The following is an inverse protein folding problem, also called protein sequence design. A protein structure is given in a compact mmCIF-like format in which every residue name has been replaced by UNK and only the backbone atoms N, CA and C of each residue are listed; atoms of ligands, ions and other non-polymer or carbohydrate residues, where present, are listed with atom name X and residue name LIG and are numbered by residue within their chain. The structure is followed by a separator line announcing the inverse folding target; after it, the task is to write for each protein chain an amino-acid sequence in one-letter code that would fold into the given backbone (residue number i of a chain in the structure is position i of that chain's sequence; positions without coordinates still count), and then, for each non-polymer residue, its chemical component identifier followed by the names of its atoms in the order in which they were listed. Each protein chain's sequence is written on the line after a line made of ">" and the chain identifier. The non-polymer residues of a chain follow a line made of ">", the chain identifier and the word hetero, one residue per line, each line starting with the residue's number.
data_IF_367405355651
#
_entry.id   IF_367405355651
#
_cell.length_a   1.000
_cell.length_b   1.000
_cell.length_c   1.000
_cell.angle_alpha   90.00
_cell.angle_beta   90.00
_cell.angle_gamma   90.00
#
_symmetry.space_group_name_H-M   'P 1'
#
loop_
_entity.id
_entity.type
_entity.pdbx_description
1 polymer ?
#
# COMPACT_ATOMS: atom_id res chain seq x y z
N UNK A 1 35.27 -12.88 2.50
CA UNK A 1 35.09 -12.60 0.90
C UNK A 1 34.05 -13.85 0.91
N UNK A 2 32.55 -13.45 0.16
CA UNK A 2 31.67 -15.05 0.06
C UNK A 2 32.27 -15.12 -1.07
N UNK A 3 32.04 -15.95 -1.39
CA UNK A 3 32.57 -17.04 -2.73
C UNK A 3 32.03 -16.51 -3.77
N UNK A 4 32.59 -16.11 -4.87
CA UNK A 4 32.10 -15.58 -6.20
C UNK A 4 31.06 -16.36 -6.81
N UNK A 5 31.15 -18.00 -6.40
CA UNK A 5 30.36 -19.00 -7.23
C UNK A 5 28.94 -18.53 -6.55
N UNK A 6 28.93 -18.53 -5.53
CA UNK A 6 27.53 -18.48 -4.99
C UNK A 6 26.62 -17.16 -5.07
N UNK A 7 27.58 -15.80 -5.37
CA UNK A 7 27.03 -14.55 -5.72
C UNK A 7 26.67 -14.93 -6.83
N UNK A 8 27.13 -15.32 -8.00
CA UNK A 8 26.47 -15.72 -8.86
C UNK A 8 25.05 -16.25 -9.25
N UNK A 9 25.16 -17.32 -8.56
CA UNK A 9 24.06 -18.37 -8.51
C UNK A 9 23.13 -17.30 -7.72
N UNK A 10 22.96 -16.41 -6.90
CA UNK A 10 22.11 -15.44 -6.33
C UNK A 10 21.60 -14.66 -7.01
N UNK A 11 22.50 -13.80 -8.30
CA UNK A 11 22.57 -12.62 -9.07
C UNK A 11 21.40 -13.94 -10.34
N UNK A 12 22.18 -14.82 -10.77
CA UNK A 12 20.73 -15.88 -11.84
C UNK A 12 19.72 -15.91 -11.43
N UNK A 13 19.24 -16.26 -10.03
CA UNK A 13 18.02 -16.52 -9.46
C UNK A 13 17.52 -14.95 -9.24
N UNK A 14 18.02 -14.25 -9.11
CA UNK A 14 17.37 -12.44 -8.88
C UNK A 14 16.79 -12.16 -10.54
N UNK A 15 17.71 -12.75 -11.29
CA UNK A 15 17.50 -11.93 -12.51
C UNK A 15 16.67 -13.27 -13.33
N UNK A 16 16.03 -14.18 -13.14
CA UNK A 16 14.95 -15.18 -13.28
C UNK A 16 13.80 -14.49 -12.44
N UNK A 17 13.51 -14.03 -11.47
CA UNK A 17 12.55 -13.83 -11.22
C UNK A 17 12.35 -12.16 -11.49
N UNK A 18 13.34 -11.34 -11.50
CA UNK A 18 13.20 -9.78 -11.58
C UNK A 18 12.41 -9.65 -12.94
N UNK A 19 11.72 -10.47 -13.62
CA UNK A 19 10.36 -9.76 -14.90
C UNK A 19 9.34 -10.09 -14.22
N UNK A 20 9.10 -10.61 -13.40
CA UNK A 20 8.05 -10.77 -12.64
C UNK A 20 7.56 -9.55 -11.70
N UNK A 21 8.58 -9.58 -11.04
CA UNK A 21 8.17 -7.92 -10.00
C UNK A 21 8.47 -7.12 -10.78
N UNK A 22 8.78 -7.09 -12.27
CA UNK A 22 8.74 -5.56 -13.30
C UNK A 22 7.37 -5.86 -13.37
N UNK A 23 6.99 -6.99 -13.68
CA UNK A 23 5.01 -7.12 -14.13
C UNK A 23 4.50 -6.51 -12.53
N UNK A 24 4.65 -6.73 -11.73
CA UNK A 24 3.87 -6.56 -10.07
C UNK A 24 3.59 -4.72 -10.91
N UNK A 25 5.28 -4.31 -10.80
CA UNK A 25 5.03 -2.73 -10.62
C UNK A 25 4.56 -2.05 -11.95
N UNK A 26 4.63 -2.71 -12.87
CA UNK A 26 4.01 -2.19 -14.61
C UNK A 26 2.43 -1.76 -13.90
N UNK A 27 1.91 -3.06 -13.89
CA UNK A 27 0.58 -3.22 -13.10
C UNK A 27 0.18 -1.98 -11.56
N UNK A 28 1.12 -1.54 -10.98
CA UNK A 28 0.91 -0.98 -9.89
C UNK A 28 1.14 0.86 -10.49
N UNK A 29 2.21 0.63 -11.62
CA UNK A 29 1.88 1.89 -12.52
C UNK A 29 0.80 2.08 -13.27
N UNK A 30 0.26 1.41 -13.64
CA UNK A 30 -1.15 2.03 -14.63
C UNK A 30 -0.83 1.21 -15.92
N UNK A 31 -0.03 0.22 -16.37
CA UNK A 31 0.14 -0.34 -17.62
C UNK A 31 -0.14 -1.86 -16.66
N UNK A 32 -1.22 -2.22 -17.04
CA UNK A 32 -1.43 -3.95 -16.83
C UNK A 32 -1.48 -4.41 -18.66
N UNK A 33 -1.05 -5.52 -18.72
CA UNK A 33 -1.02 -6.39 -19.96
C UNK A 33 -1.72 -5.68 -21.07
N UNK A 34 -2.90 -5.99 -20.80
CA UNK A 34 -4.47 -4.78 -21.77
C UNK A 34 -3.61 -3.75 -22.22
N UNK A 35 -3.55 -2.85 -21.41
CA UNK A 35 -2.92 -1.36 -21.46
C UNK A 35 -1.55 -1.49 -22.32
N UNK A 36 -0.79 -2.53 -22.68
CA UNK A 36 0.50 -2.57 -23.10
C UNK A 36 0.09 -3.57 -24.89
N UNK A 37 -0.22 -4.19 -24.84
CA UNK A 37 -0.92 -4.94 -25.78
C UNK A 37 -1.22 -4.11 -27.31
N UNK A 38 -0.43 -4.54 -28.30
CA UNK A 38 -0.83 -4.37 -29.39
C UNK A 38 -1.95 -5.02 -30.37
N UNK A 39 -2.81 -4.17 -30.28
CA UNK A 39 -4.21 -4.98 -30.91
C UNK A 39 -3.28 -5.43 -32.71
N UNK A 40 -3.41 -6.66 -33.07
CA UNK A 40 -2.86 -7.08 -34.38
C UNK A 40 -4.05 -7.45 -35.29
N UNK A 41 -5.41 -6.89 -34.81
CA UNK A 41 -6.36 -7.11 -35.77
C UNK A 41 -6.99 -5.50 -36.05
N UNK A 42 -6.43 -4.76 -35.61
CA UNK A 42 -7.44 -2.93 -35.80
C UNK A 42 -6.21 -1.97 -35.57
N UNK A 43 -6.48 -2.32 -37.05
CA UNK A 43 -4.98 -0.34 -37.31
C UNK A 43 -5.52 0.77 -36.55
N UNK A 44 -6.91 1.05 -36.25
CA UNK A 44 -7.53 2.31 -35.92
C UNK A 44 -6.77 2.33 -34.08
N UNK A 45 -6.94 3.65 -33.57
CA UNK A 45 -6.53 3.99 -32.22
C UNK A 45 -7.20 2.84 -31.33
N UNK A 46 -7.45 1.99 -30.78
CA UNK A 46 -7.75 1.37 -29.58
C UNK A 46 -8.35 2.08 -28.39
N UNK A 47 -9.00 2.32 -28.19
CA UNK A 47 -8.98 2.89 -27.05
C UNK A 47 -9.16 2.05 -25.85
N UNK A 48 -7.75 2.78 -25.02
CA UNK A 48 -7.44 1.77 -23.79
C UNK A 48 -7.76 2.49 -22.62
N UNK A 49 -8.59 2.04 -21.71
CA UNK A 49 -9.01 2.26 -20.42
C UNK A 49 -8.20 1.68 -19.33
N UNK A 50 -7.69 2.64 -18.63
CA UNK A 50 -7.16 2.33 -17.24
C UNK A 50 -7.70 2.32 -15.97
N UNK A 51 -8.00 0.98 -15.41
CA UNK A 51 -8.67 1.19 -14.01
C UNK A 51 -7.78 0.39 -12.94
N UNK A 52 -6.91 0.76 -12.15
CA UNK A 52 -5.79 0.62 -11.28
C UNK A 52 -6.36 0.30 -10.11
N UNK A 53 -7.26 -1.03 -9.90
CA UNK A 53 -7.28 -1.19 -8.50
C UNK A 53 -6.52 -1.59 -7.60
N UNK A 54 -5.73 -2.41 -8.06
CA UNK A 54 -4.28 -2.71 -7.50
C UNK A 54 -3.34 -1.88 -6.89
N UNK A 55 -3.24 -0.75 -7.08
CA UNK A 55 -2.83 0.87 -6.20
C UNK A 55 -4.00 1.27 -5.79
N UNK A 56 -5.22 1.45 -5.70
CA UNK A 56 -6.15 1.93 -4.64
C UNK A 56 -5.97 0.84 -3.73
N UNK A 57 -6.13 -0.51 -4.02
CA UNK A 57 -6.70 -1.65 -2.59
C UNK A 57 -4.85 -1.32 -1.74
N UNK A 58 -3.74 -1.66 -2.37
CA UNK A 58 -2.77 -1.31 -1.73
C UNK A 58 -2.45 -0.10 -0.73
N UNK A 59 -3.36 1.16 -1.18
CA UNK A 59 -3.08 2.56 -1.02
C UNK A 59 -4.18 2.10 0.63
N UNK A 60 -5.07 1.93 0.31
CA UNK A 60 -6.08 1.66 1.45
C UNK A 60 -5.43 0.61 2.18
N UNK A 61 -5.32 -0.45 2.55
CA UNK A 61 -4.34 -1.13 3.54
C UNK A 61 -3.07 -0.25 3.83
N UNK A 62 -2.75 -0.23 2.77
CA UNK A 62 -1.57 1.24 3.89
C UNK A 62 -2.08 2.05 4.56
N UNK A 63 -2.62 2.58 4.32
CA UNK A 63 -3.25 4.29 5.09
C UNK A 63 -4.31 3.64 6.29
N UNK A 64 -4.83 2.42 6.25
CA UNK A 64 -5.65 1.60 7.13
C UNK A 64 -4.17 1.20 8.17
N UNK A 65 -3.23 0.60 8.47
CA UNK A 65 -2.39 0.92 9.08
C UNK A 65 -1.24 1.48 9.24
N UNK A 66 -1.12 2.74 8.60
CA UNK A 66 -0.38 3.73 8.21
C UNK A 66 -0.68 5.13 9.35
N UNK A 67 -0.89 4.61 10.60
CA UNK A 67 -0.93 5.48 11.17
C UNK A 67 0.52 5.53 11.85
N UNK A 68 1.01 6.77 12.72
CA UNK A 68 2.59 7.23 13.70
C UNK A 68 2.69 5.86 14.34
N UNK A 69 3.63 4.98 14.32
CA UNK A 69 4.18 3.56 14.95
C UNK A 69 4.18 4.41 16.26
N UNK A 70 3.34 3.74 17.26
CA UNK A 70 3.83 4.29 18.52
C UNK A 70 4.63 3.03 19.01
N UNK A 71 5.63 3.31 20.38
CA UNK A 71 6.06 2.28 20.65
C UNK A 71 6.05 2.01 22.28
N UNK A 72 5.56 0.94 22.61
CA UNK A 72 5.07 0.62 24.61
C UNK A 72 6.34 0.36 24.98
N UNK A 73 7.24 1.03 26.09
CA UNK A 73 8.18 0.90 26.89
C UNK A 73 7.93 -0.07 27.59
N UNK A 74 8.68 -1.13 27.88
CA UNK A 74 8.75 -2.35 29.03
C UNK A 74 9.90 -1.96 30.05
N UNK A 75 10.63 -1.42 29.43
CA UNK A 75 11.42 -0.96 30.71
C UNK A 75 11.46 0.07 31.57
N UNK A 76 11.39 0.24 32.86
CA UNK A 76 11.03 1.08 33.54
C UNK A 76 12.06 1.66 33.87
N UNK A 77 13.34 1.67 33.27
CA UNK A 77 14.46 2.49 34.37
C UNK A 77 14.96 3.41 33.07
N UNK A 78 14.72 2.49 31.70
CA UNK A 78 15.44 3.94 30.66
C UNK A 78 13.75 3.86 29.48
N UNK A 79 13.66 5.09 29.43
CA UNK A 79 13.06 5.67 28.67
C UNK A 79 12.65 5.16 27.00
N UNK A 80 12.83 4.33 26.68
CA UNK A 80 13.23 3.73 25.57
C UNK A 80 12.54 4.47 24.04
N UNK A 81 10.86 4.54 24.30
CA UNK A 81 10.43 5.04 23.52
C UNK A 81 10.76 6.74 23.08
N UNK A 82 10.92 7.38 24.07
CA UNK A 82 11.75 8.77 23.81
C UNK A 82 13.59 8.49 22.90
N UNK A 83 14.06 7.70 23.44
CA UNK A 83 14.97 7.42 22.61
C UNK A 83 14.85 7.04 20.96
N UNK A 84 14.11 6.11 20.80
CA UNK A 84 13.70 5.83 19.49
C UNK A 84 13.09 7.06 18.80
N UNK A 85 12.00 7.62 19.34
CA UNK A 85 11.76 8.63 18.65
C UNK A 85 12.97 10.08 18.42
N UNK A 86 13.32 10.09 19.07
CA UNK A 86 14.65 11.28 19.30
C UNK A 86 15.82 10.63 17.95
N UNK A 87 15.91 9.60 17.55
CA UNK A 87 17.20 9.12 16.79
C UNK A 87 16.26 8.63 15.44
N UNK A 88 14.97 8.24 15.32
CA UNK A 88 14.51 8.50 14.33
C UNK A 88 13.43 9.59 13.71
N UNK A 89 13.51 10.88 14.25
CA UNK A 89 12.60 11.85 14.23
C UNK A 89 13.06 12.47 12.96
N UNK A 90 14.62 12.20 12.26
CA UNK A 90 15.17 12.91 11.21
C UNK A 90 14.51 12.34 9.89
N UNK A 91 13.89 11.04 10.16
CA UNK A 91 13.17 10.23 8.97
C UNK A 91 12.05 10.73 8.23
N UNK A 92 11.87 10.46 7.30
CA UNK A 92 10.56 10.87 6.06
C UNK A 92 9.47 10.63 6.76
N UNK A 93 7.91 11.66 7.31
CA UNK A 93 7.61 10.74 7.92
C UNK A 93 6.22 9.85 6.66
N UNK A 94 6.56 9.81 5.89
CA UNK A 94 5.68 8.21 4.81
C UNK A 94 6.70 7.14 4.87
N UNK A 95 8.54 7.11 4.99
CA UNK A 95 8.74 6.33 4.75
C UNK A 95 8.13 4.97 5.47
N UNK A 96 7.81 4.70 6.51
CA UNK A 96 7.00 3.20 7.21
C UNK A 96 5.90 3.16 6.14
N UNK A 97 5.42 4.46 5.31
CA UNK A 97 4.05 3.95 4.60
C UNK A 97 4.75 3.21 2.86
N UNK A 98 6.26 3.90 3.22
CA UNK A 98 6.51 3.59 1.50
C UNK A 98 7.23 2.08 1.58
N UNK A 99 7.56 1.40 3.09
CA UNK A 99 8.09 0.30 3.13
C UNK A 99 6.94 -0.83 2.90
N UNK A 100 5.58 -0.11 3.69
CA UNK A 100 5.00 -1.38 3.91
C UNK A 100 3.93 -1.06 2.15
N UNK A 101 3.80 -0.11 1.21
CA UNK A 101 3.38 -0.11 -0.01
C UNK A 101 4.35 -1.14 -1.07
N UNK A 102 5.31 -1.32 -0.54
CA UNK A 102 6.22 -2.42 -1.16
C UNK A 102 5.77 -3.80 -1.20
N UNK A 103 6.32 -3.77 0.47
CA UNK A 103 5.74 -5.08 1.15
C UNK A 103 4.24 -5.79 0.52
N UNK A 104 3.29 -4.91 0.41
CA UNK A 104 1.95 -5.58 -0.17
C UNK A 104 2.14 -5.27 -1.65
N UNK A 105 2.86 -4.95 -2.23
CA UNK A 105 3.14 -4.99 -4.11
C UNK A 105 4.12 -6.31 -4.06
N UNK A 106 4.73 -6.42 -3.70
CA UNK A 106 5.60 -7.78 -3.89
C UNK A 106 6.05 -8.97 -3.56
N UNK A 107 4.88 -8.62 -2.10
CA UNK A 107 5.25 -10.00 -1.03
C UNK A 107 5.93 -10.09 0.05
N UNK A 108 7.50 -9.18 -0.54
CA UNK A 108 8.38 -8.80 0.51
C UNK A 108 9.11 -7.49 -0.01
N UNK A 109 9.77 -6.84 1.25
CA UNK A 109 10.36 -5.48 0.88
C UNK A 109 11.64 -5.75 2.19
N UNK A 110 12.94 -5.13 1.51
CA UNK A 110 13.57 -4.84 2.58
C UNK A 110 14.21 -3.17 2.99
N UNK A 111 14.32 -3.46 4.58
CA UNK A 111 15.18 -1.90 5.21
C UNK A 111 16.39 -2.07 4.96
N UNK A 112 17.42 -1.51 3.88
CA UNK A 112 19.02 -1.42 4.66
C UNK A 112 19.50 -0.33 5.37
N UNK A 113 20.00 -0.63 6.77
CA UNK A 113 20.76 0.15 7.27
C UNK A 113 21.72 0.50 7.41
N UNK A 114 22.50 1.90 7.62
CA UNK A 114 23.62 2.58 6.82
C UNK A 114 23.77 4.11 8.38
N UNK A 115 24.91 3.64 8.38
CA UNK A 115 25.55 5.35 9.07
C UNK A 115 25.36 6.09 7.90
N UNK A 116 25.26 7.69 7.86
CA UNK A 116 25.42 8.36 6.67
C UNK A 116 26.22 9.26 6.90
N UNK A 117 26.44 10.25 6.46
CA UNK A 117 27.50 11.23 6.62
C UNK A 117 27.70 12.25 7.79
N UNK A 118 26.71 12.40 8.12
CA UNK A 118 25.93 13.35 9.75
C UNK A 118 26.68 12.33 10.82
N UNK A 119 26.69 11.21 10.76
CA UNK A 119 26.82 10.13 11.79
C UNK A 119 25.36 9.29 12.28
N UNK A 120 24.01 9.64 11.35
CA UNK A 120 22.66 9.18 12.12
C UNK A 120 22.82 8.00 11.43
N UNK A 121 21.75 6.96 11.90
CA UNK A 121 21.25 6.14 11.84
C UNK A 121 20.03 6.49 10.48
N UNK A 122 20.50 5.58 9.27
CA UNK A 122 19.52 5.84 7.95
C UNK A 122 19.27 4.77 7.80
N UNK A 123 18.10 4.89 6.96
CA UNK A 123 17.77 3.56 5.92
C UNK A 123 17.49 3.79 4.55
N UNK A 124 17.81 2.78 4.03
CA UNK A 124 17.12 2.84 2.70
C UNK A 124 16.15 1.50 2.36
N UNK A 125 14.98 1.73 2.01
CA UNK A 125 14.06 0.70 0.96
C UNK A 125 14.38 0.03 -0.01
N UNK A 126 15.00 -0.98 -0.10
CA UNK A 126 15.08 -2.01 -1.27
C UNK A 126 14.07 -3.01 -1.30
N UNK A 127 13.33 -3.12 -2.95
CA UNK A 127 12.66 -3.78 -3.46
C UNK A 127 13.10 -5.18 -4.08
N UNK A 128 12.03 -6.41 -4.07
CA UNK A 128 13.11 -6.93 -4.94
C UNK A 128 13.40 -6.50 -6.43
N UNK A 129 13.42 -5.69 -7.08
CA UNK A 129 13.71 -5.01 -8.72
C UNK A 129 15.27 -4.49 -8.32
N UNK A 130 15.47 -4.96 -7.00
CA UNK A 130 17.03 -3.88 -7.00
C UNK A 130 17.62 -4.74 -5.67
N UNK A 131 17.06 -5.60 -4.90
CA UNK A 131 17.49 -6.81 -3.89
C UNK A 131 17.51 -7.88 -4.08
N UNK A 132 18.10 -8.61 -3.42
CA UNK A 132 18.07 -9.59 -3.64
C UNK A 132 18.56 -10.95 -2.01
N UNK A 133 18.12 -11.43 -1.33
CA UNK A 133 18.34 -11.85 0.20
C UNK A 133 18.89 -13.58 -0.65
N UNK A 134 19.77 -13.92 0.51
CA UNK A 134 20.08 -15.24 -0.11
C UNK A 134 20.17 -15.71 1.82
N UNK A 135 19.13 -16.95 1.60
CA UNK A 135 18.61 -17.50 3.14
C UNK A 135 18.93 -18.73 3.21
N UNK A 136 19.74 -19.23 4.42
CA UNK A 136 20.11 -20.95 4.52
C UNK A 136 19.63 -20.96 5.28
N UNK A 137 18.45 -22.01 5.88
CA UNK A 137 18.47 -22.93 6.92
C UNK A 137 17.46 -21.58 7.76
N UNK A 138 17.27 -20.74 6.95
CA UNK A 138 15.60 -19.60 7.90
C UNK A 138 17.15 -18.56 8.25
N UNK A 139 18.59 -18.59 8.13
CA UNK A 139 19.12 -17.21 8.45
C UNK A 139 19.68 -16.74 7.30
N UNK A 140 19.48 -15.47 7.47
CA UNK A 140 20.24 -14.63 6.29
C UNK A 140 21.96 -14.52 6.00
N UNK A 141 22.46 -14.81 4.99
CA UNK A 141 23.57 -15.26 5.05
C UNK A 141 24.15 -14.40 4.03
N UNK A 142 23.68 -13.98 2.75
CA UNK A 142 23.99 -12.73 1.99
C UNK A 142 23.14 -11.78 1.98
N UNK A 143 22.92 -10.24 1.20
CA UNK A 143 22.29 -9.50 0.91
C UNK A 143 22.81 -8.93 -0.41
N UNK A 144 21.99 -9.10 -1.27
CA UNK A 144 22.28 -8.21 -2.77
C UNK A 144 22.01 -6.84 -3.08
N UNK A 145 22.57 -5.85 -3.27
CA UNK A 145 21.65 -4.89 -3.47
C UNK A 145 22.28 -4.20 -5.14
N UNK A 146 21.16 -4.76 -5.62
CA UNK A 146 21.83 -4.13 -7.65
C UNK A 146 21.11 -3.12 -7.77
N UNK A 147 22.21 -1.92 -8.66
CA UNK A 147 21.58 -0.76 -8.95
C UNK A 147 22.27 -0.29 -9.80
N UNK A 148 21.49 0.82 -11.00
CA UNK A 148 21.47 1.74 -11.94
C UNK A 148 21.96 3.30 -11.40
N UNK A 149 22.93 3.40 -11.56
CA UNK A 149 23.03 5.14 -11.19
C UNK A 149 22.22 6.05 -12.46
N UNK A 150 21.81 6.95 -11.73
CA UNK A 150 20.43 7.58 -12.39
C UNK A 150 21.03 8.55 -13.86
N UNK A 151 22.40 8.73 -14.12
CA UNK A 151 22.82 9.06 -15.29
C UNK A 151 24.19 8.18 -15.89
N UNK A 152 24.27 6.80 -15.07
CA UNK A 152 24.73 5.82 -15.94
C UNK A 152 23.94 4.81 -16.30
N UNK A 153 23.70 4.52 -17.52
CA UNK A 153 22.83 3.18 -18.29
C UNK A 153 23.34 2.49 -18.39
N UNK A 154 24.44 2.18 -18.55
CA UNK A 154 25.68 1.31 -19.08
C UNK A 154 26.21 0.20 -17.75
N UNK A 155 25.79 0.91 -16.90
CA UNK A 155 27.04 0.11 -15.68
C UNK A 155 25.71 -0.27 -14.53
N UNK A 156 25.77 -1.68 -14.37
CA UNK A 156 25.31 -2.34 -13.54
C UNK A 156 26.33 -2.86 -12.31
N UNK A 157 25.82 -1.64 -11.01
CA UNK A 157 26.36 -1.44 -9.61
C UNK A 157 25.47 -2.77 -8.77
N UNK A 158 26.38 -3.39 -7.89
CA UNK A 158 26.45 -4.47 -6.98
C UNK A 158 26.58 -4.38 -5.77
N UNK A 159 25.63 -4.36 -4.74
CA UNK A 159 26.80 -4.23 -3.16
C UNK A 159 26.24 -5.61 -2.57
N UNK A 160 27.34 -6.36 -2.17
CA UNK A 160 27.33 -7.47 -1.44
C UNK A 160 27.39 -7.24 -0.03
N UNK A 161 26.46 -7.68 0.91
CA UNK A 161 26.96 -7.39 2.54
C UNK A 161 26.94 -8.76 2.96
N UNK A 162 28.12 -8.73 3.66
CA UNK A 162 28.56 -9.96 4.73
C UNK A 162 27.74 -9.56 6.40
N UNK A 163 27.82 -10.32 7.30
CA UNK A 163 27.98 -9.95 8.81
C UNK A 163 28.74 -8.26 9.02
N UNK A 164 30.46 -8.50 8.12
CA UNK A 164 31.16 -7.61 8.71
C UNK A 164 31.38 -6.35 7.26
N UNK A 165 31.40 -6.47 6.45
CA UNK A 165 31.32 -5.97 5.10
C UNK A 165 30.70 -5.57 3.49
N UNK A 166 30.78 -5.04 3.09
CA UNK A 166 30.22 -3.83 1.65
C UNK A 166 30.90 -4.55 0.51
N UNK A 167 30.91 -5.52 -0.19
CA UNK A 167 31.84 -5.12 -1.51
C UNK A 167 31.15 -4.64 -2.92
N UNK A 168 32.01 -4.22 -3.08
CA UNK A 168 31.19 -3.23 -4.42
C UNK A 168 32.01 -3.77 -5.74
N UNK A 169 30.71 -4.03 -6.37
CA UNK A 169 31.14 -4.67 -8.03
C UNK A 169 30.82 -3.74 -8.65
N UNK A 170 31.33 -3.31 -9.94
CA UNK A 170 30.71 -2.65 -11.69
C UNK A 170 30.75 -3.68 -12.36
N UNK A 171 29.76 -3.91 -13.16
CA UNK A 171 29.85 -4.70 -13.82
C UNK A 171 30.56 -6.27 -13.35
N UNK A 172 30.42 -6.97 -12.52
CA UNK A 172 31.20 -8.32 -11.71
C UNK A 172 32.54 -8.05 -11.80
N UNK A 173 32.99 -6.90 -11.38
CA UNK A 173 34.60 -6.86 -11.03
C UNK A 173 34.41 -6.08 -9.61
N UNK A 174 34.89 -6.42 -8.71
CA UNK A 174 35.02 -6.07 -7.53
C UNK A 174 35.87 -4.68 -7.64
N UNK A 175 35.63 -3.64 -7.23
CA UNK A 175 35.82 -2.14 -6.84
C UNK A 175 36.98 -1.65 -5.70
N UNK A 176 36.06 -2.28 -4.80
CA UNK A 176 36.25 -2.14 -3.49
C UNK A 176 35.70 -2.65 -2.37
N UNK A 177 36.01 -2.63 -1.10
CA UNK A 177 35.70 -3.81 0.11
C UNK A 177 35.82 -2.24 1.35
N UNK A 178 34.14 -2.40 1.83
CA UNK A 178 33.99 -0.98 2.90
C UNK A 178 33.36 -2.03 4.30
N UNK A 179 34.14 -2.06 5.43
CA UNK A 179 33.37 -2.60 6.26
C UNK A 179 32.33 -1.90 7.00
N UNK A 180 31.12 -2.38 7.67
CA UNK A 180 30.00 -1.79 8.22
C UNK A 180 30.07 -2.01 9.88
N UNK A 181 29.24 -1.61 10.73
CA UNK A 181 30.22 -1.63 12.07
C UNK A 181 28.63 -2.12 12.56
N UNK A 182 27.61 -2.88 11.82
CA UNK A 182 26.71 -3.53 12.79
C UNK A 182 26.58 -5.06 13.11
N UNK A 183 28.05 -5.60 12.87
CA UNK A 183 28.25 -7.34 13.08
C UNK A 183 27.28 -8.44 12.61
N UNK A 184 26.49 -7.75 11.81
CA UNK A 184 25.53 -8.84 10.98
C UNK A 184 25.02 -8.25 10.02
N UNK A 185 24.55 -8.68 9.19
CA UNK A 185 24.07 -7.93 7.82
C UNK A 185 22.87 -7.17 8.20
N UNK A 186 23.15 -5.70 7.74
CA UNK A 186 21.95 -4.54 8.14
C UNK A 186 20.90 -4.76 7.10
N UNK A 187 20.04 -5.32 7.55
CA UNK A 187 18.67 -5.79 6.71
C UNK A 187 17.87 -6.15 7.55
N UNK A 188 16.63 -5.34 7.49
CA UNK A 188 15.74 -5.41 7.96
C UNK A 188 14.68 -6.34 7.22
N UNK A 189 13.72 -7.02 7.01
CA UNK A 189 13.61 -8.22 5.91
C UNK A 189 11.40 -8.05 6.76
N UNK A 190 10.48 -7.33 5.64
CA UNK A 190 9.40 -7.48 6.01
C UNK A 190 8.81 -8.62 4.87
N UNK A 191 8.56 -9.94 5.06
CA UNK A 191 7.33 -10.72 4.44
C UNK A 191 5.90 -10.94 4.81
N UNK A 192 5.79 -10.90 4.04
CA UNK A 192 4.11 -10.91 3.92
C UNK A 192 3.38 -12.75 3.69
N UNK A 193 2.72 -12.66 4.61
CA UNK A 193 2.35 -14.51 5.18
C UNK A 193 2.88 -15.42 3.94
N UNK A 194 2.24 -15.36 2.74
CA UNK A 194 2.99 -16.64 1.67
C UNK A 194 3.70 -15.51 0.51
N UNK A 195 4.21 -14.50 0.89
CA UNK A 195 5.15 -13.99 0.08
C UNK A 195 4.77 -13.14 -1.27
N UNK A 196 5.27 -13.70 -2.73
CA UNK A 196 4.31 -13.19 -3.99
C UNK A 196 3.24 -13.41 -3.77
N UNK A 197 2.82 -15.11 -2.99
CA UNK A 197 1.32 -16.02 -4.27
C UNK A 197 0.50 -15.00 -3.05
N UNK A 198 1.05 -14.11 -2.01
CA UNK A 198 -0.73 -13.71 -1.01
C UNK A 198 -0.82 -12.41 -1.46
N UNK A 199 0.10 -11.40 -2.40
CA UNK A 199 0.15 -10.55 -2.93
C UNK A 199 -1.34 -9.98 -3.74
N UNK A 200 -1.91 -8.94 -3.29
CA UNK A 200 -3.21 -8.23 -3.89
C UNK A 200 -3.12 -8.18 -5.50
N UNK A 201 -1.78 -8.24 -6.07
CA UNK A 201 -1.31 -8.48 -7.40
C UNK A 201 -1.99 -9.78 -7.58
N UNK A 202 -1.69 -10.69 -7.33
CA UNK A 202 -1.72 -12.36 -7.74
C UNK A 202 -3.65 -12.27 -7.30
N UNK A 203 -4.13 -11.67 -6.23
CA UNK A 203 -5.58 -12.14 -5.95
C UNK A 203 -7.11 -11.24 -7.45
N UNK A 204 -5.57 -10.54 -8.02
CA UNK A 204 -6.78 -9.64 -8.59
C UNK A 204 -6.44 -9.40 -10.55
N UNK A 205 -5.72 -9.44 -10.60
CA UNK A 205 -4.74 -9.31 -11.97
C UNK A 205 -5.53 -9.34 -12.97
N UNK A 206 -5.99 -10.84 -12.83
CA UNK A 206 -6.82 -11.49 -14.22
C UNK A 206 -8.17 -10.63 -14.30
N UNK A 207 -8.77 -10.42 -12.87
CA UNK A 207 -9.80 -10.06 -13.20
C UNK A 207 -9.85 -8.49 -13.56
N UNK A 208 -9.20 -7.66 -13.21
CA UNK A 208 -8.17 -6.61 -13.29
C UNK A 208 -8.31 -6.41 -15.05
N UNK A 209 -7.49 -7.37 -15.62
CA UNK A 209 -7.40 -7.42 -16.84
C UNK A 209 -8.64 -7.80 -17.80
N UNK A 210 -9.29 -8.83 -17.35
CA UNK A 210 -10.54 -8.65 -17.65
C UNK A 210 -11.47 -7.71 -17.46
N UNK A 211 -11.32 -6.61 -16.64
CA UNK A 211 -12.46 -5.30 -17.09
C UNK A 211 -11.80 -4.51 -17.55
N UNK A 212 -11.06 -4.80 -17.66
CA UNK A 212 -10.08 -3.31 -18.70
C UNK A 212 -9.99 -3.83 -19.73
N UNK A 213 -9.67 -4.86 -20.30
CA UNK A 213 -10.79 -5.66 -21.52
C UNK A 213 -12.01 -5.03 -21.89
N UNK A 214 -12.81 -5.83 -21.27
CA UNK A 214 -14.37 -5.60 -21.58
C UNK A 214 -14.49 -3.79 -21.93
N UNK A 215 -14.16 -2.76 -20.39
CA UNK A 215 -14.26 -1.71 -20.78
C UNK A 215 -13.36 -0.88 -22.53
N UNK A 216 -12.26 -1.49 -22.44
CA UNK A 216 -12.13 -0.79 -23.46
C UNK A 216 -12.50 -1.10 -25.35
N UNK A 217 -13.09 -2.62 -24.72
CA UNK A 217 -13.71 -2.86 -25.59
C UNK A 217 -15.38 -2.26 -26.02
N UNK A 218 -15.62 -1.94 -25.01
CA UNK A 218 -16.74 -1.85 -25.26
C UNK A 218 -16.99 0.50 -25.55
N UNK A 219 -16.00 0.68 -24.92
CA UNK A 219 -15.69 2.62 -25.26
C UNK A 219 -15.15 2.30 -26.82
N UNK A 220 -14.83 1.21 -27.45
CA UNK A 220 -14.09 0.99 -28.79
C UNK A 220 -15.67 1.34 -29.58
N UNK A 221 -16.08 0.35 -29.31
CA UNK A 221 -17.69 -0.37 -29.92
C UNK A 221 -18.67 0.75 -30.32
N UNK A 222 -18.74 1.85 -29.17
CA UNK A 222 -19.41 3.44 -28.95
C UNK A 222 -19.01 3.96 -30.03
N UNK A 223 -17.26 4.74 -29.80
CA UNK A 223 -16.63 5.28 -30.92
C UNK A 223 -17.03 4.80 -32.67
N UNK A 224 -17.40 3.42 -32.64
CA UNK A 224 -17.04 2.79 -34.07
C UNK A 224 -18.73 2.61 -34.26
N UNK A 225 -19.69 3.21 -33.21
CA UNK A 225 -21.18 3.31 -33.84
C UNK A 225 -21.35 3.91 -34.85
N UNK A 226 -20.76 5.03 -35.03
CA UNK A 226 -21.00 5.89 -36.68
C UNK A 226 -20.75 5.25 -38.01
N UNK A 227 -19.81 3.85 -37.94
CA UNK A 227 -19.57 3.12 -38.63
C UNK A 227 -20.60 2.14 -39.27
N UNK A 228 -21.68 1.95 -38.92
CA UNK A 228 -22.26 0.94 -38.78
C UNK A 228 -23.03 0.58 -40.71
N UNK A 229 -23.20 -0.16 -41.50
CA UNK A 229 -23.52 -0.25 -42.79
C UNK A 229 -25.03 0.03 -42.92
N UNK A 230 -25.23 0.84 -43.68
CA UNK A 230 -26.67 0.76 -44.05
C UNK A 230 -27.15 -0.10 -44.86
N UNK A 231 -27.94 -0.51 -44.27
CA UNK A 231 -28.18 -2.24 -45.11
C UNK A 231 -29.61 -1.82 -46.01
N UNK A 232 -29.89 -2.20 -47.51
CA UNK A 232 -30.78 -1.63 -48.47
C UNK A 232 -31.16 -3.16 -49.09
N UNK A 233 -32.86 -3.65 -48.24
CA UNK A 233 -33.18 -4.07 -49.26
C UNK A 233 -34.37 -4.25 -50.44
N UNK A 234 -34.41 -4.95 -51.32
CA UNK A 234 -35.48 -4.70 -52.46
C UNK A 234 -35.44 -3.35 -52.93
N UNK A 235 -34.10 -2.69 -53.03
CA UNK A 235 -33.65 -1.38 -53.74
C UNK A 235 -33.18 -1.43 -54.85
N UNK A 236 -32.97 -0.87 -55.53
CA UNK A 236 -31.72 -0.39 -56.68
C UNK A 236 -31.42 1.07 -56.48
N UNK A 237 -30.45 1.42 -56.03
CA UNK A 237 -29.43 2.52 -56.42
C UNK A 237 -28.81 2.33 -57.02
N UNK A 238 -28.56 3.67 -58.10
CA UNK A 238 -27.67 4.06 -59.13
C UNK A 238 -26.95 4.59 -58.35
N UNK A 239 -25.53 4.89 -58.35
CA UNK A 239 -24.68 5.74 -58.01
C UNK A 239 -24.85 7.00 -58.32
N UNK A 240 -25.51 7.32 -59.35
CA UNK A 240 -25.71 8.90 -60.04
C UNK A 240 -26.34 9.61 -58.45
N UNK A 241 -27.26 8.25 -57.92
CA UNK A 241 -28.35 9.20 -56.96
C UNK A 241 -28.09 9.14 -55.61
N UNK A 242 -26.54 8.59 -54.84
CA UNK A 242 -25.88 8.78 -53.85
C UNK A 242 -25.71 10.11 -53.85
N UNK A 243 -24.92 11.00 -54.08
CA UNK A 243 -24.60 12.60 -54.11
C UNK A 243 -26.25 13.04 -53.83
N UNK A 244 -27.21 13.19 -54.34
CA UNK A 244 -28.49 13.41 -54.28
C UNK A 244 -29.31 12.97 -53.05
N UNK A 245 -29.14 12.02 -52.44
CA UNK A 245 -29.34 11.24 -51.31
C UNK A 245 -28.71 12.07 -49.93
N UNK A 246 -27.45 12.28 -50.11
CA UNK A 246 -26.75 12.85 -48.91
C UNK A 246 -27.17 14.09 -49.17
N UNK A 247 -27.31 15.25 -50.38
CA UNK A 247 -27.70 16.53 -50.03
C UNK A 247 -28.94 16.53 -49.73
N UNK A 248 -30.56 15.76 -49.84
CA UNK A 248 -31.52 16.29 -49.34
C UNK A 248 -31.66 15.69 -47.99
N UNK A 249 -31.03 14.57 -47.49
CA UNK A 249 -31.07 14.04 -46.43
C UNK A 249 -32.30 12.57 -46.26
N UNK A 250 -32.69 12.65 -47.67
CA UNK A 250 -33.72 11.42 -47.68
C UNK A 250 -33.46 10.53 -48.51
N UNK A 251 -33.93 8.94 -48.33
CA UNK A 251 -33.98 7.49 -48.82
C UNK A 251 -35.30 7.24 -49.48
N UNK A 252 -35.43 7.61 -50.80
CA UNK A 252 -36.50 6.25 -51.24
C UNK A 252 -36.20 5.78 -52.24
N UNK A 253 -36.88 4.66 -51.75
CA UNK A 253 -36.95 3.09 -52.75
C UNK A 253 -38.20 3.04 -53.84
N UNK A 254 -38.10 2.69 -54.41
CA UNK A 254 -39.30 2.11 -55.36
C UNK A 254 -39.38 0.41 -55.16
N UNK A 255 -40.56 -0.32 -55.14
CA UNK A 255 -40.57 -1.49 -55.23
C UNK A 255 -41.73 -2.02 -53.57
N UNK A 256 -41.93 -3.07 -53.50
CA UNK A 256 -42.57 -3.90 -52.80
C UNK A 256 -41.68 -4.20 -51.15
N UNK A 257 -42.07 -4.03 -50.54
CA UNK A 257 -41.14 -4.59 -48.53
C UNK A 257 -39.83 -3.67 -49.26
N UNK A 258 -39.53 -2.44 -49.12
CA UNK A 258 -38.23 -1.91 -49.04
C UNK A 258 -38.04 -1.58 -47.95
N UNK A 259 -36.28 -2.02 -47.12
CA UNK A 259 -36.25 -2.18 -45.62
C UNK A 259 -34.56 -1.29 -46.16
N UNK A 260 -34.76 0.06 -45.57
CA UNK A 260 -33.27 0.77 -45.41
C UNK A 260 -33.71 1.26 -43.58
N UNK A 261 -31.99 0.44 -43.42
CA UNK A 261 -31.95 0.18 -41.63
C UNK A 261 -30.38 0.17 -41.51
N UNK A 262 -29.86 0.86 -40.45
CA UNK A 262 -28.43 0.59 -40.11
C UNK A 262 -28.11 -0.59 -39.68
N UNK A 263 -27.49 -1.93 -40.15
CA UNK A 263 -27.34 -2.87 -39.33
C UNK A 263 -25.90 -2.49 -38.42
N UNK A 264 -26.99 -2.59 -37.08
CA UNK A 264 -25.86 -2.51 -36.21
C UNK A 264 -25.76 -3.66 -35.28
N UNK A 265 -24.53 -3.62 -34.64
CA UNK A 265 -24.34 -5.17 -33.40
C UNK A 265 -25.65 -4.70 -31.86
N UNK A 266 -26.20 -5.65 -31.90
CA UNK A 266 -27.02 -5.53 -30.92
C UNK A 266 -26.46 -5.62 -29.70
N UNK A 267 -25.87 -4.94 -28.54
CA UNK A 267 -25.58 -4.87 -27.97
C UNK A 267 -26.48 -4.65 -26.60
N UNK A 268 -26.44 -6.21 -26.09
CA UNK A 268 -27.77 -6.28 -24.14
C UNK A 268 -27.11 -5.28 -23.25
N UNK A 269 -27.42 -4.09 -22.96
CA UNK A 269 -26.72 -3.28 -22.19
C UNK A 269 -26.77 -4.20 -20.40
N UNK A 270 -28.06 -5.10 -20.33
CA UNK A 270 -28.16 -5.67 -19.14
C UNK A 270 -26.83 -7.01 -18.91
N UNK A 271 -26.59 -7.80 -19.97
CA UNK A 271 -25.97 -8.52 -19.66
C UNK A 271 -24.30 -7.80 -19.74
N UNK A 272 -24.04 -6.90 -20.20
CA UNK A 272 -22.77 -6.11 -20.70
C UNK A 272 -22.53 -5.45 -18.81
N UNK A 273 -23.58 -4.44 -18.42
CA UNK A 273 -23.59 -4.17 -16.97
C UNK A 273 -23.29 -5.18 -15.88
N UNK A 274 -24.04 -6.34 -15.90
CA UNK A 274 -23.98 -7.28 -15.19
C UNK A 274 -22.73 -8.03 -15.08
N UNK A 275 -21.88 -8.45 -16.03
CA UNK A 275 -20.76 -9.18 -15.79
C UNK A 275 -19.71 -7.82 -15.52
N UNK A 276 -19.89 -6.65 -15.72
CA UNK A 276 -18.92 -5.17 -15.65
C UNK A 276 -18.97 -5.46 -14.02
N UNK A 277 -20.27 -5.37 -13.26
CA UNK A 277 -20.53 -5.22 -12.06
C UNK A 277 -20.28 -6.84 -11.19
N UNK A 278 -20.10 -7.94 -12.00
CA UNK A 278 -20.22 -8.73 -11.14
C UNK A 278 -18.13 -9.06 -11.26
N UNK A 279 -17.63 -8.41 -12.51
CA UNK A 279 -16.03 -8.91 -11.98
C UNK A 279 -15.88 -7.54 -10.74
N UNK A 280 -15.98 -6.78 -10.77
CA UNK A 280 -15.76 -5.34 -10.07
C UNK A 280 -15.98 -6.00 -8.76
N UNK A 281 -17.14 -6.24 -8.44
CA UNK A 281 -17.97 -7.00 -7.22
C UNK A 281 -16.44 -8.29 -6.28
N UNK A 282 -15.88 -9.40 -7.24
CA UNK A 282 -15.32 -10.28 -7.22
C UNK A 282 -14.12 -9.67 -6.94
N UNK A 283 -13.42 -8.77 -7.47
CA UNK A 283 -12.26 -7.84 -6.99
C UNK A 283 -12.24 -7.29 -5.30
N UNK A 284 -13.12 -6.90 -5.57
CA UNK A 284 -13.74 -6.36 -3.70
C UNK A 284 -13.80 -7.42 -3.02
N UNK A 285 -14.37 -8.65 -3.22
CA UNK A 285 -14.70 -9.64 -2.39
C UNK A 285 -13.57 -10.28 -2.30
N UNK A 286 -12.24 -10.40 -3.71
CA UNK A 286 -11.36 -11.23 -3.38
C UNK A 286 -10.08 -10.52 -2.16
N UNK A 287 -10.05 -9.16 -2.83
CA UNK A 287 -8.86 -8.95 -1.66
C UNK A 287 -9.63 -8.11 -0.61
N UNK A 288 -10.43 -8.49 0.05
CA UNK A 288 -11.42 -8.53 1.39
C UNK A 288 -12.05 -7.19 1.55
N UNK A 289 -11.66 -5.96 0.82
CA UNK A 289 -11.65 -4.73 0.84
C UNK A 289 -13.75 -4.46 0.55
N UNK A 290 -13.56 -2.93 0.79
CA UNK A 290 -15.35 -2.55 1.10
C UNK A 290 -15.13 -1.18 0.30
N UNK A 291 -16.33 -2.05 -0.55
CA UNK A 291 -16.98 -1.00 -1.56
C UNK A 291 -17.33 0.03 -1.44
N UNK A 292 -17.00 1.10 -1.00
CA UNK A 292 -17.68 2.65 -0.05
C UNK A 292 -18.65 3.18 -1.10
N UNK A 293 -18.80 2.90 -1.89
CA UNK A 293 -20.00 3.49 -2.79
C UNK A 293 -21.34 2.49 -3.00
N UNK A 294 -21.38 1.74 -2.11
CA UNK A 294 -22.46 0.65 -2.24
C UNK A 294 -23.27 1.48 -0.81
N UNK A 295 -24.35 1.24 -1.40
CA UNK A 295 -25.90 1.86 -0.32
C UNK A 295 -25.43 1.20 1.20
N UNK A 296 -25.40 1.30 2.13
CA UNK A 296 -25.42 1.02 3.49
C UNK A 296 -27.25 1.36 4.09
N UNK A 297 -28.02 0.13 4.29
CA UNK A 297 -29.41 0.66 4.51
C UNK A 297 -28.86 1.33 5.42
N UNK A 298 -30.01 2.30 5.89
CA UNK A 298 -30.06 3.11 6.88
C UNK A 298 -30.05 2.62 8.56
N UNK A 299 -30.43 1.61 8.80
CA UNK A 299 -30.87 0.64 10.20
C UNK A 299 -29.91 -0.02 10.01
N UNK A 300 -28.41 0.09 9.65
CA UNK A 300 -27.65 -0.66 9.45
C UNK A 300 -26.88 -0.73 11.83
N UNK A 301 -26.89 -1.80 12.61
CA UNK A 301 -26.02 -1.26 13.36
C UNK A 301 -24.37 -1.21 13.61
N UNK A 302 -23.58 -0.63 14.45
CA UNK A 302 -22.55 -0.91 14.53
C UNK A 302 -21.63 -1.85 14.46
N UNK A 303 -22.27 -2.99 14.72
CA UNK A 303 -21.71 -4.43 15.03
C UNK A 303 -21.81 -5.08 13.53
N UNK A 304 -23.13 -4.45 12.66
CA UNK A 304 -23.30 -4.69 11.14
C UNK A 304 -22.24 -4.50 9.80
N UNK A 305 -21.34 -2.98 10.92
CA UNK A 305 -20.29 -2.36 10.09
C UNK A 305 -19.37 -2.82 10.12
N UNK A 306 -18.79 -3.57 11.49
CA UNK A 306 -17.98 -4.17 11.98
C UNK A 306 -17.48 -5.42 11.32
N UNK A 307 -18.67 -6.07 11.31
CA UNK A 307 -18.68 -7.46 10.96
C UNK A 307 -18.30 -6.92 8.81
N UNK A 308 -18.65 -6.10 8.31
CA UNK A 308 -18.56 -5.60 6.69
C UNK A 308 -16.38 -5.77 6.70
N UNK A 309 -16.25 -5.14 7.68
CA UNK A 309 -14.62 -4.57 8.21
C UNK A 309 -14.01 -5.64 8.74
N UNK A 310 -14.54 -6.55 8.74
CA UNK A 310 -13.69 -7.96 9.33
C UNK A 310 -12.44 -8.30 8.42
N UNK A 311 -13.14 -8.62 7.39
CA UNK A 311 -12.12 -9.32 6.17
C UNK A 311 -11.00 -8.49 6.51
N UNK A 312 -11.24 -6.93 5.80
CA UNK A 312 -9.86 -5.60 5.85
C UNK A 312 -9.31 -5.83 6.90
N UNK A 313 -9.59 -5.74 8.33
CA UNK A 313 -9.09 -5.96 9.52
C UNK A 313 -7.81 -6.89 9.47
N UNK A 314 -8.96 -8.58 9.17
CA UNK A 314 -7.84 -9.59 9.60
C UNK A 314 -7.07 -9.63 8.62
N UNK A 315 -7.13 -9.13 7.08
CA UNK A 315 -5.80 -9.05 6.55
C UNK A 315 -4.44 -7.72 7.05
N UNK A 316 -5.02 -6.92 6.70
CA UNK A 316 -4.66 -5.91 7.76
C UNK A 316 -3.36 -6.26 8.93
N UNK A 317 -4.02 -7.23 9.47
CA UNK A 317 -3.25 -7.43 10.76
C UNK A 317 -2.49 -8.32 10.77
N UNK A 318 -1.98 -9.13 9.35
CA UNK A 318 -0.90 -10.16 8.95
C UNK A 318 -0.16 -9.20 8.55
N UNK A 319 -0.45 -8.41 7.57
CA UNK A 319 0.37 -7.45 7.61
C UNK A 319 0.80 -6.37 8.04
N UNK A 320 0.56 -6.01 9.27
CA UNK A 320 1.25 -5.32 10.47
C UNK A 320 1.74 -6.29 11.25
N UNK A 321 1.60 -7.69 11.50
CA UNK A 321 2.42 -8.28 11.92
C UNK A 321 3.81 -8.55 10.66
N UNK A 322 3.90 -8.27 9.70
CA UNK A 322 5.08 -8.40 8.63
C UNK A 322 5.70 -7.15 8.88
N UNK A 323 5.05 -6.06 9.08
CA UNK A 323 5.92 -4.83 9.48
C UNK A 323 6.39 -4.77 10.74
N UNK A 324 5.40 -5.38 11.75
CA UNK A 324 6.60 -5.62 13.40
C UNK A 324 7.67 -6.56 13.41
N UNK A 325 8.17 -7.28 12.25
CA UNK A 325 9.31 -8.14 12.30
C UNK A 325 10.08 -6.98 11.57
N UNK A 326 9.98 -6.05 10.65
CA UNK A 326 10.87 -5.43 10.16
C UNK A 326 11.03 -4.27 11.17
N UNK A 327 10.30 -3.88 11.58
CA UNK A 327 10.44 -2.85 12.87
C UNK A 327 11.25 -3.35 13.92
N UNK A 328 11.46 -4.39 14.38
CA UNK A 328 11.89 -5.44 15.41
C UNK A 328 13.68 -5.58 15.02
N UNK A 329 13.51 -5.56 13.74
CA UNK A 329 15.12 -5.61 13.24
C UNK A 329 15.71 -4.24 13.21
N UNK A 330 14.89 -3.17 12.68
CA UNK A 330 15.47 -1.65 12.94
C UNK A 330 15.91 -1.65 14.19
N UNK A 331 14.92 -1.55 15.30
CA UNK A 331 15.28 -1.77 16.46
C UNK A 331 16.67 -1.81 17.14
N UNK A 332 16.81 -3.22 16.99
CA UNK A 332 17.73 -3.80 16.95
C UNK A 332 19.00 -3.49 16.39
N UNK A 333 18.96 -3.24 14.90
CA UNK A 333 20.40 -2.37 14.14
C UNK A 333 20.79 -0.68 15.22
N UNK A 334 19.33 -0.35 15.33
CA UNK A 334 19.59 1.15 16.01
C UNK A 334 19.89 1.08 17.01
N UNK A 335 20.10 -0.03 17.80
CA UNK A 335 20.49 -0.23 19.67
C UNK A 335 21.83 -0.75 19.43
N UNK A 336 22.17 -1.48 18.85
CA UNK A 336 23.50 -1.47 17.99
C UNK A 336 24.83 0.09 17.75
N UNK A 337 23.77 0.32 16.78
CA UNK A 337 24.15 1.99 16.23
C UNK A 337 24.73 2.81 17.94
N UNK A 338 23.50 2.63 18.42
CA UNK A 338 23.93 3.85 20.11
C UNK A 338 24.91 3.05 20.51
N UNK A 339 24.84 1.61 20.56
CA UNK A 339 26.20 1.51 21.82
C UNK A 339 27.50 1.17 20.83
N UNK A 340 27.93 1.39 19.66
CA UNK A 340 29.02 1.53 18.88
C UNK A 340 29.20 2.92 18.93
N UNK A 341 28.43 3.77 19.21
CA UNK A 341 29.00 5.28 19.18
C UNK A 341 28.68 5.88 20.00
N UNK A 342 27.41 5.95 21.13
CA UNK A 342 27.89 6.13 22.86
C UNK A 342 27.52 5.38 23.66
N UNK A 343 28.07 4.07 23.43
CA UNK A 343 28.05 3.19 24.46
C UNK A 343 27.08 3.21 25.43
N UNK A 344 25.61 2.87 24.95
CA UNK A 344 24.76 2.98 25.72
C UNK A 344 24.31 1.63 25.25
N UNK A 345 24.21 0.64 25.69
CA UNK A 345 23.39 -0.79 25.69
C UNK A 345 22.07 -0.54 26.47
N UNK A 346 21.12 -1.25 25.05
CA UNK A 346 19.54 -1.17 25.05
C UNK A 346 18.78 -2.49 25.02
N UNK A 347 18.19 -2.63 25.52
CA UNK A 347 17.74 -4.08 25.06
C UNK A 347 16.38 -3.75 23.75
N UNK A 348 16.42 -4.64 22.84
CA UNK A 348 15.39 -4.44 21.31
C UNK A 348 14.20 -5.47 22.05
N UNK A 349 14.30 -6.09 22.87
CA UNK A 349 13.23 -7.26 23.46
C UNK A 349 12.16 -5.95 24.29
N UNK A 350 12.46 -5.03 24.85
CA UNK A 350 12.01 -4.57 26.01
C UNK A 350 11.11 -3.12 25.11
N UNK A 351 11.25 -2.73 24.06
CA UNK A 351 10.24 -2.13 23.72
C UNK A 351 9.55 -2.85 22.26
N UNK A 352 8.16 -2.33 22.00
CA UNK A 352 7.44 -2.97 21.46
C UNK A 352 7.14 -2.03 20.22
N UNK A 353 7.04 -2.15 18.67
CA UNK A 353 5.78 -1.31 18.02
C UNK A 353 4.11 -1.84 18.55
N UNK A 354 3.69 -0.32 18.10
CA UNK A 354 2.11 -1.08 17.92
C UNK A 354 1.49 -0.46 17.10
N UNK A 355 0.78 -0.99 16.15
CA UNK A 355 -0.36 -0.30 15.42
C UNK A 355 -1.29 0.44 15.69
N UNK A 356 -1.78 1.18 15.32
CA UNK A 356 -3.36 1.86 15.25
C UNK A 356 -3.84 2.10 13.98
N UNK A 357 -4.99 1.16 14.02
CA UNK A 357 -5.87 1.48 12.60
C UNK A 357 -6.69 2.68 12.83
N UNK A 358 -6.76 3.73 11.48
CA UNK A 358 -7.11 4.51 11.01
C UNK A 358 -8.58 4.53 10.90
N UNK A 359 -9.38 3.89 11.83
CA UNK A 359 -10.67 4.49 12.29
C UNK A 359 -11.17 5.73 12.33
N UNK A 360 -12.73 5.75 11.95
CA UNK A 360 -13.24 7.11 12.10
C UNK A 360 -13.78 6.42 13.77
N UNK A 361 -13.55 7.05 14.68
CA UNK A 361 -14.06 6.81 16.08
C UNK A 361 -15.22 7.92 16.28
N UNK A 362 -16.28 7.35 17.03
CA UNK A 362 -17.08 8.10 17.56
C UNK A 362 -17.12 8.39 19.34
N UNK A 363 -16.57 9.41 19.18
CA UNK A 363 -16.20 9.98 21.06
C UNK A 363 -17.50 10.32 21.33
N UNK A 364 -18.84 10.27 20.84
CA UNK A 364 -19.81 10.36 21.48
C UNK A 364 -20.52 9.15 22.06
N UNK A 365 -20.45 7.84 21.35
CA UNK A 365 -20.23 6.65 22.12
C UNK A 365 -19.03 6.29 22.83
N UNK A 366 -18.02 6.73 22.70
CA UNK A 366 -17.12 6.46 23.90
C UNK A 366 -17.55 7.01 25.05
N UNK A 367 -17.89 8.27 25.09
CA UNK A 367 -18.05 9.56 25.70
C UNK A 367 -19.60 8.68 26.80
N UNK A 368 -19.66 8.18 26.17
CA UNK A 368 -21.60 6.84 26.45
C UNK A 368 -21.16 5.74 27.90
N UNK A 369 -19.81 4.75 27.04
CA UNK A 369 -19.18 3.73 27.23
C UNK A 369 -18.64 4.36 28.90
N UNK A 370 -17.79 5.30 28.58
CA UNK A 370 -17.13 5.48 29.90
C UNK A 370 -18.25 6.22 30.65
N UNK A 371 -19.19 6.53 30.78
CA UNK A 371 -20.25 7.01 31.73
C UNK A 371 -20.51 6.01 32.33
N UNK A 372 -20.63 4.94 31.67
CA UNK A 372 -21.54 3.77 32.01
C UNK A 372 -20.92 2.83 32.86
N UNK A 373 -19.28 2.89 32.35
CA UNK A 373 -18.02 2.31 33.18
C UNK A 373 -18.08 2.48 34.70
N UNK A 374 -18.39 1.64 36.25
CA UNK A 374 -18.23 1.63 37.12
C UNK A 374 -16.63 2.65 37.57
N UNK A 375 -16.77 4.14 38.25
CA UNK A 375 -15.72 4.63 38.98
C UNK A 375 -14.19 4.01 39.27
N UNK A 376 -13.39 3.84 39.04
CA UNK A 376 -12.17 3.66 39.52
C UNK A 376 -12.07 2.04 38.96
N UNK A 377 -12.56 1.79 37.82
CA UNK A 377 -12.17 0.68 37.13
C UNK A 377 -11.15 0.59 35.82
N UNK A 378 -11.21 1.97 35.47
CA UNK A 378 -10.60 2.44 34.39
C UNK A 378 -9.65 3.67 34.90
N UNK A 379 -8.12 4.03 34.52
CA UNK A 379 -7.74 5.11 35.02
C UNK A 379 -7.70 5.87 33.82
N UNK A 380 -7.92 7.39 34.78
CA UNK A 380 -8.37 8.42 34.05
C UNK A 380 -7.33 8.54 32.69
N UNK A 381 -5.97 8.43 33.11
CA UNK A 381 -4.96 8.48 32.07
C UNK A 381 -5.45 7.40 30.66
N UNK A 382 -6.12 6.43 31.21
CA UNK A 382 -6.71 5.19 29.87
C UNK A 382 -7.74 5.52 29.16
N UNK A 383 -8.34 6.21 29.96
CA UNK A 383 -9.56 6.80 29.35
C UNK A 383 -10.00 8.14 28.19
N UNK A 384 -8.97 8.85 28.75
CA UNK A 384 -8.24 10.09 28.42
C UNK A 384 -7.52 9.43 26.85
N UNK A 385 -7.09 8.37 26.77
CA UNK A 385 -6.25 7.76 25.79
C UNK A 385 -7.62 7.31 24.73
N UNK A 386 -8.29 7.05 25.16
CA UNK A 386 -9.62 6.53 23.95
C UNK A 386 -10.25 7.77 23.35
N UNK A 387 -10.14 9.12 23.24
CA UNK A 387 -10.84 10.27 23.37
C UNK A 387 -9.73 11.03 21.66
N UNK A 388 -10.63 10.77 20.73
CA UNK A 388 -9.61 10.88 19.66
C UNK A 388 -9.21 12.45 19.15
N UNK A 389 -9.02 13.10 19.67
CA UNK A 389 -8.73 14.76 19.57
C UNK A 389 -7.50 15.17 21.28
N UNK A 390 -7.83 14.45 21.63
CA UNK A 390 -6.45 13.80 22.76
C UNK A 390 -5.03 13.33 22.25
N UNK A 391 -3.85 14.14 21.42
CA UNK A 391 -3.39 13.68 20.92
C UNK A 391 -1.52 13.44 22.27
N UNK A 392 -1.48 14.42 23.05
CA UNK A 392 -0.66 13.85 24.01
C UNK A 392 -1.67 13.97 25.69
N UNK A 393 -1.92 12.41 26.16
CA UNK A 393 -2.74 12.38 27.13
C UNK A 393 -1.89 12.57 28.38
N UNK A 394 -0.90 12.76 28.20
CA UNK A 394 0.33 13.19 29.56
C UNK A 394 0.33 14.59 29.71
N UNK A 395 0.43 15.78 28.86
CA UNK A 395 0.02 17.05 28.89
C UNK A 395 -1.30 17.39 28.98
N UNK A 396 -2.47 16.85 28.31
CA UNK A 396 -3.81 16.93 28.97
C UNK A 396 -3.82 16.08 30.17
N UNK A 397 -3.21 15.23 30.96
CA UNK A 397 -3.37 15.16 32.25
C UNK A 397 -2.62 16.41 33.40
N UNK A 398 -1.87 16.92 32.61
CA UNK A 398 -1.00 17.77 33.55
C UNK A 398 -2.04 19.05 33.29
N UNK A 399 -2.43 19.44 32.34
CA UNK A 399 -3.57 20.25 31.86
C UNK A 399 -4.94 20.49 33.28
N UNK A 400 -5.79 19.26 33.45
CA UNK A 400 -6.43 19.05 34.01
C UNK A 400 -6.12 18.78 35.91
N UNK A 401 -4.96 18.37 36.04
CA UNK A 401 -4.15 18.53 37.43
C UNK A 401 -4.19 20.21 37.63
N UNK A 402 -3.94 21.14 37.03
CA UNK A 402 -3.17 22.59 37.29
C UNK A 402 -5.03 23.16 37.03
N UNK A 403 -6.10 22.75 36.51
CA UNK A 403 -7.20 23.34 36.86
C UNK A 403 -7.64 23.17 38.38
N UNK A 404 -7.42 21.78 38.22
CA UNK A 404 -7.82 20.92 39.80
C UNK A 404 -7.36 21.72 40.99
N UNK A 405 -6.56 21.77 40.74
CA UNK A 405 -5.40 22.92 41.49
C UNK A 405 -5.90 23.99 41.92
N UNK A 406 -6.05 24.87 40.94
CA UNK A 406 -6.36 26.16 40.63
C UNK A 406 -7.94 26.25 40.99
N UNK A 407 -8.66 25.06 41.12
CA UNK A 407 -10.28 24.58 41.63
C UNK A 407 -10.33 24.52 43.31
N UNK A 408 -9.31 24.09 43.56
CA UNK A 408 -9.33 23.73 45.13
C UNK A 408 -8.47 24.91 45.83
N UNK A 409 -7.84 26.04 45.18
CA UNK A 409 -7.00 26.83 45.55
C UNK A 409 -8.29 28.03 45.74
N UNK A 410 -9.23 28.09 45.73
CA UNK A 410 -10.83 29.09 45.41
C UNK A 410 -11.31 28.43 46.21
N UNK A 411 -11.49 28.49 47.72
CA UNK A 411 -12.35 29.04 48.57
C UNK A 411 -12.16 28.09 50.17
N UNK A 412 -11.12 28.47 50.80
CA UNK A 412 -11.17 28.84 52.17
C UNK A 412 -11.36 30.35 52.74
N UNK A 413 -11.12 31.34 51.99
CA UNK A 413 -11.49 32.78 52.86
C UNK A 413 -12.52 33.31 52.93
N UNK A 414 -13.35 32.52 52.21
CA UNK A 414 -15.49 33.02 52.58
C UNK A 414 -16.22 32.31 53.12
N UNK A 415 -15.77 31.68 53.90
CA UNK A 415 -16.65 30.84 55.22
C UNK A 415 -16.79 31.65 56.41
N UNK A 416 -16.21 32.57 56.69
CA UNK A 416 -15.87 32.75 57.99
C UNK A 416 -16.31 34.35 57.86
N UNK A 417 -17.52 35.00 57.44
CA UNK A 417 -17.63 36.27 57.46
C UNK A 417 -19.13 36.24 57.59
N UNK A 418 -20.14 35.42 58.51
CA UNK A 418 -21.34 35.64 58.66
C UNK A 418 -21.69 34.54 60.33
N UNK A 419 -21.15 35.13 60.85
CA UNK A 419 -21.81 34.53 62.47
C UNK A 419 -21.25 35.84 63.39
N UNK A 420 -22.39 37.24 63.27
CA UNK A 420 -22.13 38.52 64.51
C UNK A 420 -23.92 37.34 64.91
#
# INVERSE_FOLDING_TARGET
>A
MPDEQLIQQCYNDYLSNLPYYQQMQRYYQNNSDVVIEKSDIDTTSTSKIKMNYLKKFIKEETDYIGNDITFVNLDPENNLEQVVKYQLAHWKKDHDKKVLRRALLYGRTWELYFVDKDAKFSSRIISPIEGYPYIENGELKLFLHIFKKKFDTTTIYMDVYDDNNIYHYENWKLVGVDPHIFGEIPVGICLVDDDENDTLFEDIKSLQDSYETNLSDLSHEISQYRQAYLKMLNIDVDEADLPKMKKLGILKGKGDKIVIEWLTKNINDNFVMNTLKEIKQNMYELSGHINNNEQVPSNNSSLAMRTRQLNLENKCKSNANAMFNLIKDRLKFLFRYLYILQNKQYDYLLIQPKFTPSLPQDDLMMAQILSQVPEDLISKKTARAQFSFIDNVSFEEQQVKKEQEEEMSIDLDKVDDNSE
#
